data_IF_767738492648
#
_entry.id   IF_767738492648
#
_cell.length_a   1.000
_cell.length_b   1.000
_cell.length_c   1.000
_cell.angle_alpha   90.00
_cell.angle_beta   90.00
_cell.angle_gamma   90.00
#
_symmetry.space_group_name_H-M   'P 1'
#
loop_
_entity.id
_entity.type
_entity.pdbx_description
1 polymer ?
#
# COMPACT_ATOMS: atom_id res chain seq x y z
N UNK A 1 34.27 -26.48 -78.97
CA UNK A 1 33.28 -27.29 -78.16
C UNK A 1 33.85 -27.98 -77.36
N UNK A 2 34.22 -27.62 -76.13
CA UNK A 2 33.93 -28.49 -74.96
C UNK A 2 32.72 -29.21 -74.53
N UNK A 3 33.06 -30.65 -74.17
CA UNK A 3 32.14 -31.43 -73.98
C UNK A 3 30.87 -31.19 -72.52
N UNK A 4 29.83 -30.74 -73.57
CA UNK A 4 28.43 -30.23 -72.55
C UNK A 4 27.88 -32.06 -71.99
N UNK A 5 28.25 -32.49 -70.76
CA UNK A 5 27.82 -33.63 -70.25
C UNK A 5 28.73 -34.56 -69.37
N UNK A 6 29.63 -33.67 -68.54
CA UNK A 6 30.83 -34.49 -67.55
C UNK A 6 29.49 -35.24 -66.50
N UNK A 7 29.46 -36.67 -66.93
CA UNK A 7 28.71 -37.18 -65.60
C UNK A 7 29.19 -37.15 -64.20
N UNK A 8 30.43 -36.98 -63.74
CA UNK A 8 31.00 -36.80 -62.60
C UNK A 8 30.59 -35.50 -61.64
N UNK A 9 29.96 -34.51 -62.94
CA UNK A 9 30.06 -32.93 -62.33
C UNK A 9 28.73 -33.39 -61.67
N UNK A 10 27.64 -34.09 -62.70
CA UNK A 10 26.21 -34.45 -62.41
C UNK A 10 25.84 -35.53 -60.99
N UNK A 11 27.01 -36.57 -60.66
CA UNK A 11 27.05 -36.63 -59.72
C UNK A 11 27.85 -36.11 -58.59
N UNK A 12 28.54 -35.06 -58.67
CA UNK A 12 28.70 -34.17 -57.49
C UNK A 12 27.26 -32.93 -57.47
N UNK A 13 26.65 -32.93 -58.03
CA UNK A 13 25.66 -31.89 -58.00
C UNK A 13 24.40 -32.75 -57.21
N UNK A 14 24.12 -33.87 -57.86
CA UNK A 14 22.96 -34.49 -56.83
C UNK A 14 23.53 -35.20 -55.70
N UNK A 15 24.72 -35.20 -54.90
CA UNK A 15 25.02 -35.38 -53.20
C UNK A 15 25.35 -34.20 -53.12
N UNK A 16 25.40 -32.51 -53.57
CA UNK A 16 25.39 -31.60 -52.93
C UNK A 16 23.64 -31.00 -52.60
N UNK A 17 23.00 -31.62 -53.61
CA UNK A 17 21.17 -31.29 -53.75
C UNK A 17 20.92 -32.27 -52.13
N UNK A 18 21.34 -33.90 -51.88
CA UNK A 18 21.44 -34.37 -51.06
C UNK A 18 21.31 -33.99 -49.54
N UNK A 19 22.50 -33.62 -49.41
CA UNK A 19 23.28 -32.95 -48.18
C UNK A 19 22.71 -31.50 -47.93
N UNK A 20 22.57 -31.13 -48.85
CA UNK A 20 21.71 -29.82 -48.41
C UNK A 20 20.06 -30.00 -48.26
N UNK A 21 19.45 -31.11 -48.54
CA UNK A 21 18.09 -31.33 -48.25
C UNK A 21 17.99 -32.64 -46.95
N UNK A 22 19.21 -33.23 -46.62
CA UNK A 22 19.44 -33.21 -44.80
C UNK A 22 19.88 -32.08 -43.94
N UNK A 23 20.46 -31.15 -44.41
CA UNK A 23 20.79 -30.47 -43.72
C UNK A 23 19.50 -29.58 -43.12
N UNK A 24 18.30 -28.99 -44.41
CA UNK A 24 17.57 -28.24 -43.86
C UNK A 24 16.47 -29.05 -43.06
N UNK A 25 16.04 -30.55 -42.91
CA UNK A 25 15.45 -31.49 -42.35
C UNK A 25 16.10 -31.49 -40.75
N UNK A 26 17.44 -31.57 -40.27
CA UNK A 26 18.14 -30.96 -39.14
C UNK A 26 17.39 -30.03 -39.07
N UNK A 27 17.36 -28.89 -39.29
CA UNK A 27 17.49 -27.76 -39.34
C UNK A 27 15.75 -27.38 -38.66
N UNK A 28 15.05 -27.85 -39.16
CA UNK A 28 13.33 -28.21 -38.91
C UNK A 28 13.71 -28.88 -37.79
N UNK A 29 14.13 -29.72 -37.99
CA UNK A 29 14.12 -30.61 -36.68
C UNK A 29 14.61 -30.50 -35.17
N UNK A 30 15.63 -29.44 -34.90
CA UNK A 30 15.46 -28.50 -34.20
C UNK A 30 15.13 -27.54 -33.57
N UNK A 31 14.50 -26.86 -35.05
CA UNK A 31 13.39 -25.74 -34.55
C UNK A 31 12.00 -26.73 -33.47
N UNK A 32 11.52 -27.34 -34.10
CA UNK A 32 10.73 -28.50 -33.31
C UNK A 32 10.43 -28.43 -32.39
N UNK A 33 12.21 -29.02 -31.60
CA UNK A 33 12.62 -29.49 -30.68
C UNK A 33 12.74 -28.21 -29.28
N UNK A 34 13.19 -27.25 -29.89
CA UNK A 34 13.36 -26.07 -29.07
C UNK A 34 11.99 -25.11 -28.85
N UNK A 35 10.90 -25.49 -29.87
CA UNK A 35 9.55 -25.04 -29.97
C UNK A 35 8.67 -26.22 -28.42
N UNK A 36 9.09 -27.58 -28.53
CA UNK A 36 8.62 -27.96 -27.82
C UNK A 36 9.27 -28.30 -26.17
N UNK A 37 10.92 -27.47 -26.36
CA UNK A 37 10.93 -27.26 -24.87
C UNK A 37 10.18 -26.03 -24.64
N UNK A 38 10.32 -24.92 -24.98
CA UNK A 38 9.80 -24.14 -24.54
C UNK A 38 8.45 -23.71 -24.33
N UNK A 39 7.58 -25.01 -24.95
CA UNK A 39 6.16 -25.16 -24.30
C UNK A 39 5.77 -25.81 -23.09
N UNK A 40 6.77 -26.47 -22.91
CA UNK A 40 6.92 -27.48 -21.41
C UNK A 40 7.65 -26.79 -20.44
N UNK A 41 8.50 -25.57 -20.48
CA UNK A 41 8.20 -24.46 -19.34
C UNK A 41 7.33 -23.54 -19.33
N UNK A 42 5.91 -23.50 -20.01
CA UNK A 42 4.90 -21.95 -19.78
C UNK A 42 4.22 -22.80 -19.00
N UNK A 43 3.93 -23.95 -18.89
CA UNK A 43 2.93 -24.97 -17.54
C UNK A 43 3.50 -24.29 -16.45
N UNK A 44 2.15 -23.34 -16.17
CA UNK A 44 2.23 -22.96 -14.17
C UNK A 44 1.96 -23.63 -13.66
N UNK A 45 2.89 -24.51 -12.67
CA UNK A 45 2.77 -25.14 -11.38
C UNK A 45 1.84 -24.84 -10.56
N UNK A 46 0.67 -25.84 -9.97
CA UNK A 46 -0.40 -25.57 -9.46
C UNK A 46 -0.15 -24.43 -8.34
N UNK A 47 1.25 -24.70 -7.90
CA UNK A 47 1.37 -23.61 -6.55
C UNK A 47 1.63 -22.19 -7.50
N UNK A 48 1.93 -22.02 -8.27
CA UNK A 48 2.36 -20.22 -9.17
C UNK A 48 0.83 -20.00 -9.43
N UNK A 49 0.05 -21.11 -9.90
CA UNK A 49 -1.63 -20.70 -10.29
C UNK A 49 -2.07 -20.42 -8.84
N UNK A 50 -2.04 -20.88 -7.62
CA UNK A 50 -2.33 -20.24 -6.26
C UNK A 50 -2.16 -19.12 -6.03
N UNK A 51 -0.84 -19.65 -6.31
CA UNK A 51 0.14 -17.90 -5.68
C UNK A 51 -0.02 -16.53 -6.77
N UNK A 52 -0.58 -17.15 -7.84
CA UNK A 52 -0.87 -15.82 -8.81
C UNK A 52 -2.68 -15.45 -8.42
N UNK A 53 -3.36 -16.39 -7.98
CA UNK A 53 -4.75 -16.41 -8.06
C UNK A 53 -4.80 -15.62 -6.14
N UNK A 54 -4.22 -15.69 -5.38
CA UNK A 54 -3.71 -14.62 -4.01
C UNK A 54 -3.14 -13.90 -4.24
N UNK A 55 -2.30 -13.48 -4.91
CA UNK A 55 -1.56 -12.35 -5.32
C UNK A 55 -2.93 -10.89 -5.57
N UNK A 56 -3.19 -9.95 -4.65
CA UNK A 56 -3.10 -8.82 -4.74
C UNK A 56 -2.37 -7.90 -6.13
N UNK A 57 -3.24 -7.65 -6.59
CA UNK A 57 -2.83 -6.42 -7.98
C UNK A 57 -1.40 -5.86 -7.26
N UNK A 58 -0.71 -5.22 -8.03
CA UNK A 58 0.41 -4.19 -7.67
C UNK A 58 -0.33 -2.84 -7.74
N UNK A 59 -1.34 -2.86 -8.62
CA UNK A 59 -2.01 -1.18 -8.36
C UNK A 59 -2.70 -0.91 -7.04
N UNK A 60 -3.60 -2.14 -6.58
CA UNK A 60 -4.19 -2.59 -4.86
C UNK A 60 -3.47 -2.05 -4.17
N UNK A 61 -1.96 -2.90 -3.93
CA UNK A 61 -1.32 -2.43 -3.07
C UNK A 61 -0.80 -1.18 -2.96
N UNK A 62 -0.66 -0.47 -3.82
CA UNK A 62 0.02 0.78 -4.43
C UNK A 62 -1.66 2.17 -3.70
N UNK A 63 -2.67 1.90 -4.54
CA UNK A 63 -3.18 2.62 -3.87
C UNK A 63 -4.02 2.42 -2.48
N UNK A 64 -3.60 1.30 -1.53
CA UNK A 64 -3.93 1.28 -0.05
C UNK A 64 -2.46 2.20 0.65
N UNK A 65 -1.28 1.86 -0.14
CA UNK A 65 -0.04 2.99 0.37
C UNK A 65 -0.89 4.28 0.35
N UNK A 66 -0.85 4.52 -0.94
CA UNK A 66 -1.33 6.55 -0.89
C UNK A 66 -2.63 6.50 -0.09
N UNK A 67 -3.31 5.82 0.19
CA UNK A 67 -4.77 5.75 1.00
C UNK A 67 -3.91 6.41 2.22
N UNK A 68 -2.96 5.42 2.63
CA UNK A 68 -2.59 5.50 4.30
C UNK A 68 -1.62 6.79 4.27
N UNK A 69 -0.97 6.65 3.53
CA UNK A 69 -0.21 7.88 3.50
C UNK A 69 -1.39 9.53 3.48
N UNK A 70 -2.22 9.55 3.02
CA UNK A 70 -3.09 10.48 2.98
C UNK A 70 -3.78 10.63 4.09
N UNK A 71 -4.31 9.66 4.79
CA UNK A 71 -4.55 9.56 6.51
C UNK A 71 -3.42 9.94 7.22
N UNK A 72 -1.99 10.23 6.88
CA UNK A 72 -0.98 10.11 7.57
C UNK A 72 -0.79 11.98 7.31
N UNK A 73 -0.48 12.42 6.34
CA UNK A 73 -0.14 13.82 6.04
C UNK A 73 -1.65 14.14 6.94
N UNK A 74 -2.78 14.02 6.73
CA UNK A 74 -3.86 14.48 7.50
C UNK A 74 -3.58 15.02 8.84
N UNK A 75 -3.22 13.95 9.44
CA UNK A 75 -2.48 13.96 11.25
C UNK A 75 -1.16 14.36 10.80
N UNK A 76 -0.33 14.71 10.42
CA UNK A 76 0.62 15.23 10.83
C UNK A 76 0.31 17.08 10.57
N UNK A 77 -0.58 16.70 9.31
CA UNK A 77 -0.54 18.43 9.48
C UNK A 77 -1.57 19.03 10.33
N UNK A 78 -2.12 17.91 10.64
CA UNK A 78 -3.44 18.46 11.74
C UNK A 78 -4.31 19.49 11.35
N UNK A 79 -4.62 19.70 10.52
CA UNK A 79 -5.87 20.73 9.63
C UNK A 79 -6.65 21.44 10.48
N UNK A 80 -6.58 22.13 11.28
CA UNK A 80 -7.62 23.00 12.24
C UNK A 80 -8.56 23.12 11.41
N UNK A 81 -9.56 23.30 10.89
CA UNK A 81 -11.01 24.27 10.43
C UNK A 81 -11.38 24.71 11.94
N UNK A 82 -11.04 26.01 12.39
CA UNK A 82 -11.97 26.65 13.12
C UNK A 82 -13.15 27.12 12.56
N UNK A 83 -14.63 25.70 12.69
CA UNK A 83 -15.75 26.54 12.52
C UNK A 83 -15.88 27.39 13.42
N UNK A 84 -16.42 28.72 13.60
CA UNK A 84 -17.14 29.49 14.17
C UNK A 84 -18.60 28.87 14.35
N UNK A 85 -18.55 27.94 15.05
CA UNK A 85 -20.28 27.38 15.43
C UNK A 85 -20.65 28.54 16.76
N UNK A 86 -22.02 29.19 15.92
CA UNK A 86 -23.02 30.52 16.43
C UNK A 86 -23.29 29.43 18.26
N UNK A 87 -22.86 29.91 19.39
CA UNK A 87 -23.28 29.39 20.61
C UNK A 87 -23.13 28.40 21.22
N UNK A 88 -21.84 27.70 22.03
CA UNK A 88 -22.13 26.41 22.53
C UNK A 88 -22.39 27.11 23.67
N UNK A 89 -23.14 26.07 24.20
CA UNK A 89 -24.09 26.13 25.90
C UNK A 89 -23.50 25.22 26.63
N UNK A 90 -22.16 25.91 27.60
CA UNK A 90 -21.89 24.74 28.03
C UNK A 90 -22.58 25.17 29.43
N UNK A 91 -23.42 24.00 30.30
CA UNK A 91 -23.80 24.14 31.79
C UNK A 91 -22.66 23.86 32.83
N UNK A 92 -22.27 24.93 33.39
CA UNK A 92 -21.39 23.85 34.57
C UNK A 92 -22.20 22.84 35.28
N UNK A 93 -21.51 21.36 35.50
CA UNK A 93 -22.17 20.59 35.92
C UNK A 93 -22.34 20.70 37.59
N UNK A 94 -23.58 19.92 38.12
CA UNK A 94 -23.69 20.26 39.08
C UNK A 94 -22.94 19.93 40.08
N UNK A 95 -22.16 21.24 41.22
CA UNK A 95 -21.43 20.52 41.95
C UNK A 95 -20.30 21.89 42.48
N UNK A 96 -20.21 22.76 41.79
CA UNK A 96 -19.93 23.94 41.77
C UNK A 96 -20.52 25.18 42.57
N UNK A 97 -20.51 25.84 43.52
CA UNK A 97 -21.42 26.77 43.85
C UNK A 97 -21.35 28.22 42.84
N UNK A 98 -22.32 28.74 42.29
CA UNK A 98 -22.69 29.86 41.53
C UNK A 98 -22.07 31.15 42.01
N UNK A 99 -20.19 31.60 41.63
CA UNK A 99 -19.91 32.42 41.55
C UNK A 99 -20.50 33.41 40.38
N UNK A 100 -21.47 34.68 41.35
CA UNK A 100 -22.15 35.65 40.67
C UNK A 100 -21.42 36.67 39.76
N UNK A 101 -20.24 36.30 39.43
CA UNK A 101 -19.47 37.19 38.98
C UNK A 101 -18.99 36.78 37.69
N UNK A 102 -18.72 35.35 37.14
CA UNK A 102 -18.47 34.89 35.79
C UNK A 102 -19.57 35.02 34.97
N UNK A 103 -19.89 36.32 34.09
CA UNK A 103 -20.12 36.58 33.10
C UNK A 103 -19.84 35.33 32.01
N UNK A 104 -20.55 34.40 31.58
CA UNK A 104 -20.08 33.14 31.14
C UNK A 104 -18.70 33.68 29.96
N UNK A 105 -17.74 33.47 30.04
CA UNK A 105 -17.21 33.98 28.32
C UNK A 105 -17.54 32.92 27.13
N UNK A 106 -18.58 33.56 26.90
CA UNK A 106 -19.28 33.35 25.65
C UNK A 106 -18.69 33.65 24.44
N UNK A 107 -16.65 33.04 24.40
CA UNK A 107 -16.39 32.73 23.83
C UNK A 107 -16.85 31.60 22.71
N UNK A 108 -16.91 31.83 21.78
CA UNK A 108 -17.31 30.83 20.58
C UNK A 108 -15.94 29.98 20.81
N UNK A 109 -15.91 28.50 21.46
CA UNK A 109 -14.85 27.72 21.30
C UNK A 109 -14.61 27.19 19.90
N UNK A 110 -13.57 27.76 19.71
CA UNK A 110 -13.39 27.33 18.13
C UNK A 110 -13.44 25.54 18.34
N UNK A 111 -14.30 25.31 17.35
CA UNK A 111 -14.32 23.77 17.12
C UNK A 111 -13.30 23.30 15.83
N UNK A 112 -12.43 22.54 15.89
CA UNK A 112 -11.59 22.09 15.38
C UNK A 112 -12.13 20.99 14.85
N UNK A 113 -11.80 20.73 13.06
CA UNK A 113 -11.95 19.63 12.36
C UNK A 113 -10.85 19.11 11.99
N UNK A 114 -10.48 18.17 11.96
CA UNK A 114 -9.07 17.48 11.63
C UNK A 114 -9.91 16.93 9.88
N UNK A 115 -9.35 17.55 8.61
CA UNK A 115 -10.06 17.08 7.00
C UNK A 115 -9.05 15.70 6.89
N UNK A 116 -9.81 14.67 6.51
CA UNK A 116 -9.21 13.60 6.32
C UNK A 116 -9.54 13.24 4.71
N UNK A 117 -9.45 12.00 4.17
CA UNK A 117 -9.63 11.61 3.19
C UNK A 117 -11.04 11.02 3.15
N UNK A 118 -11.70 10.61 4.17
CA UNK A 118 -13.08 9.96 3.89
C UNK A 118 -14.03 11.63 5.05
N UNK A 119 -13.79 12.62 4.79
CA UNK A 119 -14.58 13.43 5.66
C UNK A 119 -14.30 14.48 6.53
N UNK A 120 -14.45 15.12 7.29
CA UNK A 120 -14.16 15.93 8.52
C UNK A 120 -14.43 15.24 9.94
N UNK A 121 -13.48 15.26 10.78
CA UNK A 121 -13.60 14.77 12.02
C UNK A 121 -13.21 15.65 13.34
N UNK A 122 -13.92 15.26 14.26
CA UNK A 122 -14.16 16.42 15.65
C UNK A 122 -12.51 15.82 15.79
N UNK A 123 -11.65 17.01 16.08
CA UNK A 123 -9.99 17.03 16.84
C UNK A 123 -10.09 15.88 18.31
N UNK A 124 -11.22 16.35 18.71
CA UNK A 124 -11.16 16.29 19.91
C UNK A 124 -11.84 14.93 20.26
N UNK A 125 -12.77 14.07 19.66
CA UNK A 125 -12.85 12.72 19.33
C UNK A 125 -11.86 11.82 18.68
N UNK A 126 -11.39 12.10 18.10
CA UNK A 126 -9.82 11.75 17.24
C UNK A 126 -8.87 11.55 18.05
N UNK A 127 -8.37 12.93 18.92
CA UNK A 127 -7.41 12.63 19.78
C UNK A 127 -7.56 11.85 21.60
N UNK A 128 -9.34 11.91 21.75
CA UNK A 128 -9.30 10.70 22.64
C UNK A 128 -9.50 9.38 22.04
N UNK A 129 -9.34 9.40 21.07
CA UNK A 129 -9.73 7.60 20.54
C UNK A 129 -8.13 7.28 20.20
N UNK A 130 -7.20 8.61 19.98
CA UNK A 130 -5.84 7.99 19.75
C UNK A 130 -5.44 7.45 21.46
N UNK A 131 -5.60 8.27 21.90
CA UNK A 131 -5.71 8.18 23.73
C UNK A 131 -6.02 6.85 24.38
N UNK A 132 -7.63 6.65 23.94
CA UNK A 132 -7.65 4.84 24.20
C UNK A 132 -6.91 4.07 23.83
N UNK A 133 -6.81 4.09 22.20
CA UNK A 133 -5.80 2.94 21.56
C UNK A 133 -4.25 3.05 22.69
N UNK A 134 -3.98 3.74 22.91
CA UNK A 134 -2.69 4.07 23.48
C UNK A 134 -3.19 3.10 25.12
N UNK A 135 -4.18 3.44 25.57
CA UNK A 135 -4.36 3.08 27.19
C UNK A 135 -4.77 1.62 27.23
N UNK A 136 -5.75 1.37 25.97
CA UNK A 136 -6.57 0.13 26.43
C UNK A 136 -6.19 -0.63 25.05
N UNK A 137 -6.81 -2.06 24.93
CA UNK A 137 -6.70 -2.86 23.62
C UNK A 137 -5.48 -3.95 24.01
N UNK A 138 -5.21 -4.64 23.26
CA UNK A 138 -3.94 -5.63 22.61
C UNK A 138 -2.73 -4.56 23.00
N UNK A 139 -1.75 -5.58 23.30
CA UNK A 139 -0.18 -5.02 23.02
C UNK A 139 0.50 -4.20 21.55
N UNK A 140 -0.12 -4.86 20.65
CA UNK A 140 -0.32 -4.84 19.52
C UNK A 140 -0.99 -3.06 19.20
N UNK A 141 -2.04 -3.27 19.45
CA UNK A 141 -3.04 -1.55 19.47
C UNK A 141 -2.56 -0.77 20.18
N UNK A 142 -1.63 -1.07 21.31
CA UNK A 142 -1.57 -0.34 22.49
C UNK A 142 -0.01 0.33 22.14
N UNK A 143 0.64 -0.30 20.92
CA UNK A 143 1.88 0.32 20.44
C UNK A 143 1.31 1.20 19.14
N UNK A 144 0.33 0.77 18.47
CA UNK A 144 0.13 1.72 17.22
C UNK A 144 -0.51 2.80 17.96
N UNK A 145 -1.17 2.94 19.40
CA UNK A 145 -1.55 4.31 19.55
C UNK A 145 -0.38 5.11 20.18
N UNK A 146 0.18 4.37 20.86
CA UNK A 146 1.52 5.25 20.95
C UNK A 146 2.50 5.66 19.81
N UNK A 147 2.33 4.96 18.87
CA UNK A 147 2.77 5.71 17.89
C UNK A 147 1.74 7.29 16.88
N UNK A 148 0.64 6.97 17.16
CA UNK A 148 0.04 8.02 16.91
C UNK A 148 -0.22 8.85 17.92
N UNK A 149 0.39 9.14 19.12
CA UNK A 149 -0.04 9.50 20.19
C UNK A 149 1.51 10.42 19.99
N UNK A 150 2.64 9.72 19.63
CA UNK A 150 3.71 10.37 19.39
C UNK A 150 3.57 11.54 17.78
N UNK A 151 3.41 10.66 16.96
CA UNK A 151 2.78 11.85 15.82
C UNK A 151 2.30 12.86 16.17
N UNK A 152 1.05 13.39 17.33
CA UNK A 152 0.71 14.56 17.78
C UNK A 152 1.42 15.12 18.09
N UNK A 153 1.99 14.89 19.04
CA UNK A 153 3.39 15.68 20.13
C UNK A 153 4.42 15.64 19.84
N UNK A 154 4.86 14.76 18.55
CA UNK A 154 6.80 15.33 18.52
C UNK A 154 6.72 15.15 16.99
N UNK A 155 5.86 16.15 15.74
CA UNK A 155 5.88 16.02 14.56
C UNK A 155 7.52 16.21 13.81
N UNK A 156 8.19 16.78 14.58
CA UNK A 156 9.54 16.80 14.32
C UNK A 156 10.48 15.36 14.16
N UNK A 157 9.96 14.81 14.85
CA UNK A 157 10.44 13.36 15.18
C UNK A 157 10.12 11.89 14.10
N UNK A 158 8.90 12.64 13.44
CA UNK A 158 8.33 11.53 12.68
C UNK A 158 9.02 11.22 11.46
N UNK A 159 8.35 10.39 10.30
CA UNK A 159 8.59 10.36 9.10
C UNK A 159 7.55 11.83 8.41
N UNK A 160 8.39 12.63 7.33
CA UNK A 160 7.47 13.78 6.90
C UNK A 160 6.69 13.22 6.07
N UNK A 161 6.78 11.50 5.56
CA UNK A 161 6.00 11.18 4.74
C UNK A 161 6.28 10.01 4.64
N UNK A 162 5.03 9.02 4.73
CA UNK A 162 5.80 7.35 4.00
C UNK A 162 6.05 6.66 3.14
N UNK A 163 5.34 7.81 2.36
CA UNK A 163 5.61 7.32 0.67
C UNK A 163 6.90 8.28 -0.30
N UNK A 164 7.36 7.59 -0.99
CA UNK A 164 7.64 8.38 -1.85
C UNK A 164 7.58 8.78 -3.14
N UNK A 165 7.89 9.74 -3.76
CA UNK A 165 7.11 9.93 -5.37
C UNK A 165 6.94 8.91 -6.17
N UNK A 166 7.77 8.12 -6.18
CA UNK A 166 7.31 6.83 -6.96
C UNK A 166 6.48 5.90 -6.47
N UNK A 167 6.06 6.34 -5.24
CA UNK A 167 4.87 5.43 -4.40
C UNK A 167 5.30 4.46 -3.79
N UNK A 168 6.51 4.14 -3.98
CA UNK A 168 7.24 3.37 -2.35
C UNK A 168 7.34 4.04 -1.27
N UNK A 169 7.59 2.74 -0.52
CA UNK A 169 7.97 3.36 1.04
C UNK A 169 8.87 4.40 1.39
N UNK A 170 9.11 4.90 1.83
CA UNK A 170 10.56 5.35 2.55
C UNK A 170 11.52 4.54 3.12
N UNK A 171 12.29 4.99 3.00
CA UNK A 171 13.50 4.28 3.31
C UNK A 171 13.77 3.40 4.41
N UNK A 172 12.72 3.63 5.74
CA UNK A 172 12.25 2.99 6.17
C UNK A 172 10.94 2.37 6.12
N UNK A 173 11.43 1.10 5.99
CA UNK A 173 10.31 0.48 4.88
C UNK A 173 9.25 -0.12 5.90
N UNK A 174 9.67 -0.62 6.89
CA UNK A 174 8.77 -1.26 7.88
C UNK A 174 8.47 -0.47 9.45
N UNK A 175 9.11 0.92 9.14
CA UNK A 175 8.62 1.99 10.06
C UNK A 175 7.46 2.89 9.99
N UNK A 176 7.63 2.87 8.26
CA UNK A 176 6.35 3.64 7.31
C UNK A 176 5.04 3.01 7.42
N UNK A 177 5.29 1.08 7.00
CA UNK A 177 4.67 0.55 7.19
C UNK A 177 3.58 0.26 8.54
N UNK A 178 4.48 0.44 9.38
CA UNK A 178 3.44 -0.07 10.83
C UNK A 178 3.06 1.85 11.07
N UNK A 179 3.40 2.90 11.00
CA UNK A 179 2.63 3.97 10.93
C UNK A 179 1.40 3.98 10.18
N UNK A 180 1.71 3.26 8.75
CA UNK A 180 0.63 2.83 7.96
C UNK A 180 -0.49 2.01 8.50
N UNK A 181 -0.01 1.00 8.87
CA UNK A 181 -0.97 0.30 9.95
C UNK A 181 -1.58 1.15 10.90
N UNK A 182 -0.87 1.77 12.03
CA UNK A 182 -1.26 2.59 13.26
C UNK A 182 -2.51 3.55 12.42
N UNK A 183 -2.30 4.16 11.22
CA UNK A 183 -3.37 5.40 11.22
C UNK A 183 -4.28 4.73 10.28
N UNK A 184 -4.94 3.69 9.70
CA UNK A 184 -5.46 2.80 8.67
C UNK A 184 -6.28 2.07 9.76
N UNK A 185 -5.72 1.93 11.42
CA UNK A 185 -6.27 1.11 12.20
C UNK A 185 -7.47 2.04 13.27
N UNK A 186 -6.24 3.53 12.77
CA UNK A 186 -7.67 4.35 13.76
C UNK A 186 -8.30 4.85 12.69
N UNK A 187 -8.41 4.72 11.26
CA UNK A 187 -9.30 5.31 10.44
C UNK A 187 -10.49 4.04 10.67
N UNK A 188 -10.54 2.85 10.98
CA UNK A 188 -11.56 1.62 11.06
C UNK A 188 -11.99 2.33 12.61
N UNK A 189 -11.39 2.38 13.34
CA UNK A 189 -11.82 2.81 14.53
C UNK A 189 -12.47 3.94 14.98
N UNK A 190 -12.64 5.15 14.08
CA UNK A 190 -13.59 5.88 13.54
C UNK A 190 -14.89 5.41 12.57
N UNK A 191 -15.38 4.10 12.20
CA UNK A 191 -15.87 3.82 11.64
C UNK A 191 -15.79 3.88 10.21
N UNK A 192 -14.76 4.15 9.57
CA UNK A 192 -14.54 4.83 7.72
C UNK A 192 -14.40 3.21 7.81
N UNK A 193 -15.18 2.79 7.08
CA UNK A 193 -15.63 1.09 6.43
C UNK A 193 -14.62 1.13 5.23
N UNK A 194 -13.96 2.11 3.92
CA UNK A 194 -13.26 2.02 3.23
C UNK A 194 -11.45 1.78 3.88
N UNK A 195 -11.45 1.99 5.04
CA UNK A 195 -10.05 1.74 5.91
C UNK A 195 -9.70 0.19 6.15
N UNK A 196 -11.03 -0.51 6.11
CA UNK A 196 -10.60 -1.76 6.54
C UNK A 196 -9.40 -2.63 5.47
N UNK A 197 -10.29 -3.00 4.22
CA UNK A 197 -9.36 -2.98 2.85
C UNK A 197 -8.14 -2.80 2.60
N UNK A 198 -7.62 -1.64 2.82
CA UNK A 198 -6.28 -1.19 3.12
C UNK A 198 -5.54 -1.72 4.31
N UNK A 199 -5.91 -1.64 5.13
CA UNK A 199 -5.54 -2.26 7.03
C UNK A 199 -5.29 -3.55 6.67
N UNK A 200 -5.89 -4.41 6.03
CA UNK A 200 -5.68 -6.25 5.73
C UNK A 200 -4.54 -6.03 4.46
N UNK A 201 -4.23 -4.86 3.23
CA UNK A 201 -2.97 -5.31 2.96
C UNK A 201 -1.95 -4.97 3.56
N UNK A 202 -1.95 -3.67 4.18
CA UNK A 202 -0.70 -3.11 4.98
C UNK A 202 -0.48 -3.78 6.15
N UNK A 203 -1.23 -4.36 6.98
CA UNK A 203 -0.74 -6.02 7.71
C UNK A 203 -0.01 -7.22 6.73
N UNK A 204 -0.68 -7.57 5.82
CA UNK A 204 0.03 -8.38 5.27
C UNK A 204 1.21 -8.43 4.51
N UNK A 205 1.67 -7.00 4.35
CA UNK A 205 2.69 -6.15 3.90
C UNK A 205 3.39 -6.00 5.38
N UNK A 206 3.11 -5.68 6.45
CA UNK A 206 4.47 -5.85 7.46
C UNK A 206 4.57 -7.00 7.54
N UNK A 207 3.77 -8.25 8.04
CA UNK A 207 4.22 -9.43 8.42
C UNK A 207 4.84 -10.00 6.72
N UNK A 208 5.00 -9.45 5.80
CA UNK A 208 5.83 -10.02 4.90
C UNK A 208 7.48 -9.59 5.64
N UNK A 209 7.31 -8.15 5.45
CA UNK A 209 9.08 -7.56 6.13
C UNK A 209 9.22 -8.12 7.69
N UNK A 210 8.28 -8.89 8.41
CA UNK A 210 9.05 -9.39 9.37
C UNK A 210 9.70 -10.37 9.22
N UNK A 211 9.40 -11.44 8.05
CA UNK A 211 10.03 -12.56 7.53
C UNK A 211 10.95 -12.48 6.73
N UNK A 212 11.37 -11.35 5.94
CA UNK A 212 12.89 -11.19 5.08
C UNK A 212 13.95 -10.39 5.87
#
# INVERSE_FOLDING_TARGET
MPDLFDPIQLVIAKAQSEDRAAADLEAERRERQGARTQRRRLKPRPREITAALTSVPRGVRREARLYAASWYDALLQWRTREVKIGGSFHYDGPGTPPDVLLAGTNRPMPTVYLSTPAGEFDEAAVGQRITEMAREGTVETRHLGKLLDKLRSEKGNCLASLVREDSSWHQHRERATRYAVAVLTLAVSLRVAEAEEPLRLMQQELAALAHS
#
